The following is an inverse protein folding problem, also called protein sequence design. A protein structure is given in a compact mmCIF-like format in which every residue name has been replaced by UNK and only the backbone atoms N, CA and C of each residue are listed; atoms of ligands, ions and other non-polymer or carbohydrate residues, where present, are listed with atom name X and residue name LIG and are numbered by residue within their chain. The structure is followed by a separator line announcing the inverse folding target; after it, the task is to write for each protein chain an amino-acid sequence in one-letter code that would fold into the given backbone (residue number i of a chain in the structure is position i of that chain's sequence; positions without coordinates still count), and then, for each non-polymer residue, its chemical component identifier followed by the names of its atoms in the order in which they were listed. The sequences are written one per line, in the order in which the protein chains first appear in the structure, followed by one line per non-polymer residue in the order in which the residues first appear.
data_IF_347103749707
#
_entry.id   IF_347103749707
#
_cell.length_a   1.000
_cell.length_b   1.000
_cell.length_c   1.000
_cell.angle_alpha   90.00
_cell.angle_beta   90.00
_cell.angle_gamma   90.00
#
_symmetry.space_group_name_H-M   'P 1'
#
loop_
_entity.id
_entity.type
_entity.pdbx_description
1 polymer ?
#
# COMPACT_ATOMS: atom_id res chain seq x y z
N UNK A 1 -48.13 -33.69 -2.17
CA UNK A 1 -47.99 -33.75 -0.74
C UNK A 1 -48.06 -32.55 -0.24
N UNK A 2 -49.23 -32.06 0.56
CA UNK A 2 -49.99 -31.06 1.19
C UNK A 2 -48.89 -30.69 1.95
N UNK A 3 -48.48 -29.59 2.42
CA UNK A 3 -48.68 -28.78 3.78
C UNK A 3 -48.88 -27.66 3.57
N UNK A 4 -49.95 -27.00 4.21
CA UNK A 4 -50.55 -25.56 4.08
C UNK A 4 -50.01 -25.01 5.75
N UNK A 5 -49.86 -23.71 5.28
CA UNK A 5 -49.56 -22.56 6.47
C UNK A 5 -50.10 -23.01 7.91
N UNK A 6 -49.75 -22.85 8.88
CA UNK A 6 -50.18 -22.27 9.98
C UNK A 6 -49.09 -21.37 10.73
N UNK A 7 -48.89 -20.18 11.15
CA UNK A 7 -48.94 -18.92 11.37
C UNK A 7 -48.24 -19.03 12.92
N UNK A 8 -47.43 -17.71 13.37
CA UNK A 8 -47.34 -16.90 14.29
C UNK A 8 -45.63 -17.10 15.30
N UNK A 9 -45.22 -16.52 15.50
CA UNK A 9 -45.14 -15.65 16.31
C UNK A 9 -43.21 -15.79 16.85
N UNK A 10 -42.97 -14.53 17.14
CA UNK A 10 -41.59 -14.27 18.37
C UNK A 10 -40.49 -14.96 17.76
N UNK A 11 -39.41 -14.85 16.74
CA UNK A 11 -38.39 -14.96 16.80
C UNK A 11 -37.56 -13.74 17.17
N UNK A 12 -36.71 -13.28 18.42
CA UNK A 12 -35.63 -12.38 18.87
C UNK A 12 -34.60 -13.14 18.08
N UNK A 13 -34.31 -12.35 17.32
CA UNK A 13 -32.80 -12.36 16.47
C UNK A 13 -31.80 -11.34 17.10
N UNK A 14 -31.43 -12.01 18.30
CA UNK A 14 -30.05 -11.50 18.67
C UNK A 14 -29.01 -12.24 18.77
N UNK A 15 -27.94 -11.93 18.30
CA UNK A 15 -26.76 -12.24 17.78
C UNK A 15 -26.59 -13.24 16.46
N UNK A 16 -26.34 -13.00 15.26
CA UNK A 16 -25.65 -13.50 14.58
C UNK A 16 -24.60 -12.76 13.83
N UNK A 17 -23.14 -13.38 14.03
CA UNK A 17 -21.98 -12.81 14.37
C UNK A 17 -21.73 -12.01 12.62
N UNK A 18 -21.58 -10.66 13.08
CA UNK A 18 -20.63 -9.86 12.41
C UNK A 18 -19.09 -9.69 13.06
N UNK A 19 -18.07 -10.74 12.83
CA UNK A 19 -17.29 -10.53 13.27
C UNK A 19 -15.81 -10.90 11.79
N UNK A 20 -16.14 -9.65 11.62
CA UNK A 20 -14.88 -9.09 10.70
C UNK A 20 -14.91 -7.75 10.15
N UNK A 21 -15.12 -6.33 10.78
CA UNK A 21 -14.96 -5.66 10.28
C UNK A 21 -14.19 -4.58 11.68
N UNK A 22 -13.08 -5.05 12.26
CA UNK A 22 -12.64 -3.87 13.42
C UNK A 22 -10.64 -3.89 12.38
N UNK A 23 -10.62 -3.76 11.94
CA UNK A 23 -9.67 -2.32 11.94
C UNK A 23 -9.71 -1.57 10.90
N UNK A 24 -10.00 0.08 11.58
CA UNK A 24 -9.98 1.28 11.66
C UNK A 24 -10.82 2.22 11.89
N UNK A 25 -11.04 2.00 13.29
CA UNK A 25 -10.87 3.49 14.07
C UNK A 25 -10.85 3.34 15.56
N UNK A 26 -10.33 4.42 16.07
CA UNK A 26 -9.61 4.31 17.09
C UNK A 26 -10.40 3.55 18.73
N UNK A 27 -9.45 3.31 19.73
CA UNK A 27 -9.78 2.45 20.37
C UNK A 27 -10.89 3.13 21.35
N UNK A 28 -11.33 2.76 22.00
CA UNK A 28 -12.50 2.48 23.00
C UNK A 28 -12.43 1.87 23.90
N UNK A 29 -11.73 1.77 25.36
CA UNK A 29 -11.79 0.74 26.10
C UNK A 29 -12.88 0.91 27.63
N UNK A 30 -13.71 -0.19 27.90
CA UNK A 30 -15.08 0.05 28.57
C UNK A 30 -15.96 0.92 29.01
N UNK A 31 -16.77 -0.12 28.60
CA UNK A 31 -18.40 0.70 29.83
C UNK A 31 -18.81 -0.21 30.71
N UNK A 32 -18.76 -0.06 31.62
CA UNK A 32 -19.42 -0.90 32.70
C UNK A 32 -21.33 0.10 32.58
N UNK A 33 -21.96 -1.05 32.63
CA UNK A 33 -23.52 -0.16 32.54
C UNK A 33 -24.23 -1.00 33.93
N UNK A 34 -24.42 -0.26 34.65
CA UNK A 34 -25.25 -0.86 36.36
C UNK A 34 -26.89 -0.46 35.57
N UNK A 35 -28.08 -1.36 35.58
CA UNK A 35 -29.08 -1.02 35.89
C UNK A 35 -29.92 0.30 36.76
N UNK A 36 -30.64 1.17 36.29
CA UNK A 36 -31.86 1.49 37.45
C UNK A 36 -32.91 2.10 36.33
N UNK A 37 -33.98 1.58 36.22
CA UNK A 37 -35.21 2.43 35.73
C UNK A 37 -35.36 4.05 35.11
N UNK A 38 -35.88 4.11 34.25
CA UNK A 38 -36.66 5.95 33.98
C UNK A 38 -35.39 7.00 34.24
N UNK A 39 -35.71 7.34 33.17
CA UNK A 39 -34.82 9.31 32.76
C UNK A 39 -33.91 9.36 31.90
N UNK A 40 -34.17 10.34 31.18
CA UNK A 40 -33.23 10.82 29.69
C UNK A 40 -31.72 11.07 30.19
N UNK A 41 -30.78 10.44 29.38
CA UNK A 41 -29.69 10.82 29.60
C UNK A 41 -28.71 12.00 28.95
N UNK A 42 -29.17 12.95 29.38
CA UNK A 42 -28.09 14.08 28.95
C UNK A 42 -26.43 13.61 29.55
N UNK A 43 -25.39 13.80 28.02
CA UNK A 43 -23.76 13.71 28.34
C UNK A 43 -23.62 15.08 27.58
N UNK A 44 -23.49 15.48 29.00
CA UNK A 44 -22.15 16.45 28.95
C UNK A 44 -20.72 15.76 28.42
N UNK A 45 -19.75 15.99 28.03
CA UNK A 45 -18.64 16.26 27.32
C UNK A 45 -17.63 17.72 28.32
N UNK A 46 -17.06 17.21 29.17
CA UNK A 46 -16.08 18.43 29.97
C UNK A 46 -14.42 18.03 29.66
N UNK A 47 -13.99 19.00 28.50
CA UNK A 47 -12.70 19.05 28.08
C UNK A 47 -11.83 19.50 29.91
N UNK A 48 -10.62 18.92 30.14
CA UNK A 48 -9.37 19.18 30.92
C UNK A 48 -8.28 19.82 30.03
N UNK A 49 -8.70 20.43 29.85
CA UNK A 49 -6.97 21.47 29.33
C UNK A 49 -5.92 21.63 30.89
N UNK A 50 -4.72 21.05 29.88
CA UNK A 50 -3.36 21.48 30.91
C UNK A 50 -2.56 22.53 30.69
N UNK A 51 -2.59 23.69 30.78
CA UNK A 51 -1.95 24.63 30.04
C UNK A 51 -0.59 24.73 31.69
N UNK A 52 0.87 24.31 31.16
CA UNK A 52 1.57 24.72 32.02
C UNK A 52 2.65 25.74 31.52
N UNK A 53 2.49 27.08 31.73
CA UNK A 53 3.27 28.11 31.25
C UNK A 53 4.54 28.31 32.59
N UNK A 54 5.68 28.28 32.20
CA UNK A 54 6.73 29.13 33.31
C UNK A 54 7.42 30.19 32.50
N UNK A 55 7.93 31.09 33.49
CA UNK A 55 8.13 32.48 32.83
C UNK A 55 9.48 32.97 33.00
N UNK A 56 10.13 33.75 32.44
CA UNK A 56 11.86 34.68 32.17
C UNK A 56 12.82 34.79 33.78
N UNK A 57 13.69 34.64 33.40
CA UNK A 57 14.50 35.92 33.28
C UNK A 57 16.22 35.85 34.36
N UNK A 58 16.91 36.01 33.53
CA UNK A 58 18.33 36.84 34.18
C UNK A 58 19.44 36.50 33.53
N UNK A 59 19.93 38.12 32.78
CA UNK A 59 21.20 38.45 32.05
C UNK A 59 22.83 37.60 32.35
N UNK A 60 23.10 38.31 30.76
CA UNK A 60 24.65 38.48 30.44
C UNK A 60 25.87 38.34 31.28
N UNK A 61 27.03 38.37 30.04
CA UNK A 61 27.67 38.16 28.93
C UNK A 61 28.48 37.30 28.68
N UNK A 62 28.24 37.37 26.97
CA UNK A 62 29.88 37.29 25.75
C UNK A 62 30.64 35.86 26.24
N UNK A 63 30.21 34.92 24.79
CA UNK A 63 31.83 34.71 24.44
C UNK A 63 31.54 33.63 22.82
N UNK A 64 31.99 34.38 21.90
CA UNK A 64 32.05 33.78 20.87
C UNK A 64 33.32 32.27 20.90
N UNK A 65 32.27 31.54 20.82
CA UNK A 65 33.19 30.32 20.02
C UNK A 65 32.35 29.01 19.22
N UNK A 66 33.26 29.14 17.89
CA UNK A 66 32.54 28.39 16.69
C UNK A 66 32.28 27.00 16.98
N UNK A 67 31.12 26.63 16.50
CA UNK A 67 29.83 25.27 16.93
C UNK A 67 29.27 25.05 15.65
N UNK A 68 29.26 23.94 15.24
CA UNK A 68 28.42 23.28 14.16
C UNK A 68 27.51 24.01 13.76
N UNK A 69 26.71 24.33 12.39
CA UNK A 69 25.64 24.70 11.98
C UNK A 69 25.40 23.21 11.75
N UNK A 70 24.08 22.69 12.71
CA UNK A 70 23.53 20.93 12.62
C UNK A 70 22.61 21.44 10.91
N UNK A 71 22.80 21.06 10.34
CA UNK A 71 22.26 20.79 8.58
C UNK A 71 22.10 19.37 8.78
N UNK A 72 20.61 18.92 9.56
CA UNK A 72 20.28 17.83 9.53
C UNK A 72 19.02 16.72 9.25
N UNK A 73 18.28 17.24 8.07
CA UNK A 73 17.56 17.02 7.80
C UNK A 73 17.80 15.84 6.75
N UNK A 74 17.21 14.62 7.11
CA UNK A 74 18.07 13.50 6.55
C UNK A 74 17.66 13.22 5.33
N UNK A 75 18.43 13.40 4.74
CA UNK A 75 18.02 12.86 3.51
C UNK A 75 17.89 11.70 2.46
N UNK A 76 17.58 10.84 3.22
CA UNK A 76 17.83 9.62 3.20
C UNK A 76 16.50 9.01 1.66
N UNK A 77 16.59 8.20 0.46
CA UNK A 77 15.77 7.96 -0.28
C UNK A 77 14.85 6.83 0.23
N UNK A 78 13.91 6.97 -0.16
CA UNK A 78 12.74 5.68 0.07
C UNK A 78 13.21 4.83 -0.93
N UNK A 79 12.48 3.06 -0.41
CA UNK A 79 12.72 2.26 -1.10
C UNK A 79 11.53 1.37 -1.03
N UNK A 80 11.39 0.70 -1.47
CA UNK A 80 10.47 -0.77 -2.35
C UNK A 80 10.53 -2.06 -1.88
N UNK A 81 9.96 -2.92 -0.69
CA UNK A 81 10.54 -4.15 -1.21
C UNK A 81 9.61 -4.78 -2.42
N UNK A 82 9.97 -6.27 -2.59
CA UNK A 82 10.02 -7.30 -3.43
C UNK A 82 10.54 -8.78 -2.77
N UNK A 83 9.22 -9.45 -2.40
CA UNK A 83 9.44 -10.46 -1.88
C UNK A 83 8.74 -11.41 -2.38
N UNK A 84 8.60 -13.13 -2.21
CA UNK A 84 7.90 -13.99 -2.41
C UNK A 84 7.92 -14.64 -0.57
N UNK A 85 6.23 -15.13 -0.77
CA UNK A 85 6.64 -15.69 1.17
C UNK A 85 5.37 -16.65 0.87
N UNK A 86 5.21 -17.51 1.59
CA UNK A 86 4.45 -18.43 2.63
C UNK A 86 3.46 -17.60 3.28
N UNK A 87 2.36 -18.38 3.54
CA UNK A 87 1.34 -17.53 4.23
C UNK A 87 1.80 -17.54 5.75
N UNK A 88 2.96 -18.12 6.18
CA UNK A 88 3.34 -18.24 7.42
C UNK A 88 4.67 -17.46 7.15
N UNK A 89 5.03 -16.23 6.39
CA UNK A 89 6.04 -15.40 6.04
C UNK A 89 7.19 -16.09 5.78
N UNK A 90 7.59 -17.26 5.37
CA UNK A 90 8.57 -18.11 5.32
C UNK A 90 8.79 -17.62 3.40
N UNK A 91 10.40 -17.52 3.67
CA UNK A 91 10.65 -16.88 2.28
C UNK A 91 11.66 -18.11 1.82
N UNK A 92 12.27 -18.68 2.29
CA UNK A 92 13.86 -19.38 2.23
C UNK A 92 13.77 -20.91 3.06
N UNK A 93 14.48 -21.93 2.58
CA UNK A 93 15.10 -22.72 3.21
C UNK A 93 16.24 -23.50 2.82
N UNK A 94 17.12 -23.58 3.68
CA UNK A 94 19.01 -24.34 3.11
C UNK A 94 19.72 -23.16 2.73
N UNK A 95 18.96 -21.50 2.70
CA UNK A 95 19.93 -21.00 1.80
C UNK A 95 19.08 -20.62 0.02
N UNK A 96 18.45 -21.60 0.14
CA UNK A 96 17.28 -21.50 -1.59
C UNK A 96 16.07 -20.94 -1.37
N UNK A 97 15.94 -20.55 -2.47
CA UNK A 97 13.76 -20.48 -2.91
C UNK A 97 13.15 -22.42 -2.66
N UNK A 98 12.88 -22.06 -1.61
CA UNK A 98 12.13 -23.90 -1.63
C UNK A 98 10.75 -24.17 -2.58
N UNK A 99 10.91 -22.81 -3.76
CA UNK A 99 9.87 -23.13 -4.73
C UNK A 99 10.34 -22.69 -6.47
N UNK A 100 9.85 -23.32 -7.37
CA UNK A 100 10.46 -22.63 -8.70
C UNK A 100 9.03 -22.02 -9.31
N UNK A 101 9.09 -21.17 -9.27
CA UNK A 101 8.06 -20.09 -9.84
C UNK A 101 8.46 -19.23 -11.22
N UNK A 102 9.19 -19.56 -12.34
CA UNK A 102 9.56 -18.68 -13.33
C UNK A 102 8.32 -17.48 -13.82
N UNK A 103 7.27 -17.49 -13.05
CA UNK A 103 6.56 -16.51 -14.06
C UNK A 103 6.86 -15.39 -12.68
N UNK A 104 6.72 -15.94 -11.11
CA UNK A 104 7.39 -15.03 -10.07
C UNK A 104 9.00 -14.04 -10.83
N UNK A 105 9.56 -14.77 -11.08
CA UNK A 105 11.13 -14.57 -11.50
C UNK A 105 11.33 -13.43 -12.44
N UNK A 106 9.94 -13.79 -13.70
CA UNK A 106 9.71 -12.65 -14.68
C UNK A 106 8.70 -11.56 -13.92
N UNK A 107 7.92 -11.26 -13.47
CA UNK A 107 7.32 -10.42 -12.48
C UNK A 107 8.35 -9.37 -11.48
N UNK A 108 9.26 -10.31 -10.92
CA UNK A 108 10.31 -9.70 -9.73
C UNK A 108 11.32 -8.90 -10.64
N UNK A 109 11.87 -9.88 -12.58
CA UNK A 109 12.84 -8.86 -13.48
C UNK A 109 11.52 -7.87 -13.61
N UNK A 110 10.69 -7.75 -14.02
CA UNK A 110 9.96 -6.80 -15.17
C UNK A 110 9.83 -5.19 -13.71
N UNK A 111 9.76 -6.03 -12.60
CA UNK A 111 9.05 -4.83 -11.49
C UNK A 111 10.29 -4.30 -11.24
N UNK A 112 11.95 -4.74 -11.30
CA UNK A 112 12.61 -4.11 -10.48
C UNK A 112 13.66 -3.84 -11.74
N UNK A 113 13.28 -3.91 -13.57
CA UNK A 113 13.88 -3.15 -14.47
C UNK A 113 13.31 -2.12 -14.74
N UNK A 114 11.98 -2.37 -15.26
CA UNK A 114 11.28 -0.71 -15.17
C UNK A 114 11.37 0.38 -14.55
N UNK A 115 12.18 1.18 -15.49
CA UNK A 115 11.81 2.85 -15.18
C UNK A 115 10.85 3.25 -16.15
N UNK A 116 10.44 4.54 -15.14
CA UNK A 116 9.68 5.88 -16.24
C UNK A 116 10.68 6.37 -17.02
N UNK A 117 11.61 6.95 -16.66
CA UNK A 117 12.46 7.35 -17.69
C UNK A 117 13.92 6.73 -17.83
N UNK A 118 13.93 6.01 -19.37
CA UNK A 118 14.86 5.19 -20.67
C UNK A 118 16.63 5.89 -20.07
N UNK A 119 16.66 6.64 -19.88
CA UNK A 119 17.97 7.27 -18.77
C UNK A 119 18.28 6.60 -17.84
N UNK A 120 17.56 6.06 -17.19
CA UNK A 120 18.02 5.74 -15.79
C UNK A 120 17.87 3.98 -15.55
N UNK A 121 18.18 3.69 -14.79
CA UNK A 121 18.14 2.48 -13.95
C UNK A 121 17.53 2.47 -12.38
N UNK A 122 17.22 1.48 -12.28
CA UNK A 122 16.72 0.85 -10.49
C UNK A 122 17.80 0.16 -9.91
N UNK A 123 18.19 0.75 -9.12
CA UNK A 123 18.86 -0.53 -7.66
C UNK A 123 18.12 -1.23 -6.75
N UNK A 124 18.84 -2.48 -6.67
CA UNK A 124 18.80 -3.86 -5.69
C UNK A 124 19.69 -3.58 -4.85
N UNK A 125 18.96 -3.76 -3.98
CA UNK A 125 19.61 -4.23 -2.54
C UNK A 125 19.43 -5.13 -1.92
N UNK A 126 20.51 -5.95 -1.56
CA UNK A 126 20.25 -7.32 -1.15
C UNK A 126 21.99 -7.69 -0.03
N UNK A 127 21.48 -8.93 0.80
CA UNK A 127 22.34 -9.43 1.45
C UNK A 127 23.12 -10.18 0.98
N UNK A 128 24.67 -10.45 1.29
CA UNK A 128 25.36 -11.13 1.28
C UNK A 128 25.09 -12.12 0.37
N UNK A 129 24.29 -13.20 1.82
CA UNK A 129 23.58 -14.40 1.08
C UNK A 129 23.18 -14.41 0.47
N UNK A 130 22.05 -13.93 -0.10
CA UNK A 130 20.98 -13.31 -0.96
C UNK A 130 21.89 -13.35 -2.34
N UNK A 131 22.65 -12.81 -2.10
CA UNK A 131 24.04 -12.26 -3.63
C UNK A 131 24.39 -14.01 -3.87
N UNK A 132 24.87 -14.44 -3.19
CA UNK A 132 25.14 -15.73 -3.19
C UNK A 132 24.92 -16.78 -3.55
N UNK A 133 22.86 -16.98 -3.22
CA UNK A 133 22.39 -17.71 -3.64
C UNK A 133 21.91 -17.53 -4.92
N UNK A 134 22.59 -16.36 -5.68
CA UNK A 134 21.96 -16.51 -6.94
C UNK A 134 23.07 -17.42 -7.65
N UNK A 135 22.39 -17.89 -9.21
CA UNK A 135 23.40 -19.16 -9.41
C UNK A 135 24.30 -17.70 -10.67
N UNK A 136 25.69 -18.35 -10.63
CA UNK A 136 26.60 -17.02 -11.16
C UNK A 136 26.41 -16.55 -12.43
N UNK A 137 25.78 -17.08 -13.71
CA UNK A 137 24.99 -16.90 -14.97
C UNK A 137 23.63 -15.66 -14.40
N UNK A 138 23.31 -15.34 -13.67
CA UNK A 138 22.37 -14.52 -13.34
C UNK A 138 23.04 -13.42 -12.13
N UNK A 139 24.13 -13.22 -11.57
CA UNK A 139 24.83 -12.09 -11.25
C UNK A 139 26.07 -11.50 -12.06
N UNK A 140 25.91 -10.36 -11.74
CA UNK A 140 25.11 -9.11 -11.23
C UNK A 140 23.69 -9.09 -12.41
N UNK A 141 22.62 -8.81 -11.24
CA UNK A 141 20.91 -8.91 -11.97
C UNK A 141 21.27 -7.36 -13.28
N UNK A 142 21.00 -7.65 -14.42
CA UNK A 142 21.52 -7.09 -15.22
C UNK A 142 20.20 -5.95 -15.66
N UNK A 143 21.17 -4.83 -16.08
CA UNK A 143 19.70 -3.76 -16.39
C UNK A 143 19.95 -2.52 -14.83
N UNK A 144 20.52 -3.06 -14.02
CA UNK A 144 20.23 -3.33 -12.35
C UNK A 144 21.39 -2.49 -12.10
N UNK A 145 21.37 -1.50 -11.04
CA UNK A 145 22.98 -1.54 -10.13
C UNK A 145 22.58 -2.10 -8.70
N UNK A 146 23.37 -3.25 -8.34
CA UNK A 146 22.85 -4.20 -7.21
C UNK A 146 24.09 -3.88 -6.16
N UNK A 147 23.14 -3.42 -5.37
CA UNK A 147 24.07 -3.02 -3.95
C UNK A 147 24.23 -4.12 -2.91
N UNK A 148 25.11 -5.00 -2.84
CA UNK A 148 25.44 -6.14 -1.56
C UNK A 148 25.96 -5.66 -0.27
N UNK A 149 24.92 -6.08 0.58
CA UNK A 149 25.66 -5.34 1.85
C UNK A 149 26.02 -6.57 2.39
N UNK A 150 27.42 -6.08 2.75
CA UNK A 150 28.82 -7.01 3.09
C UNK A 150 29.24 -6.46 4.43
N UNK A 151 29.16 -6.89 5.89
CA UNK A 151 30.27 -6.80 6.78
C UNK A 151 31.80 -6.68 6.03
N UNK A 152 32.51 -5.41 6.31
CA UNK A 152 34.15 -5.57 6.24
C UNK A 152 34.85 -6.66 6.37
N UNK A 153 35.47 -7.04 5.26
CA UNK A 153 36.41 -8.40 5.07
C UNK A 153 36.31 -8.09 3.56
N UNK A 154 37.40 -8.98 3.12
CA UNK A 154 37.75 -9.00 1.75
C UNK A 154 36.13 -9.51 0.94
N UNK A 155 35.53 -8.89 0.36
CA UNK A 155 34.67 -9.09 -0.64
C UNK A 155 35.01 -8.41 -2.01
N UNK A 156 35.28 -9.46 -2.62
CA UNK A 156 36.35 -9.49 -4.35
C UNK A 156 35.23 -9.01 -5.37
N UNK A 157 34.09 -8.30 -5.28
CA UNK A 157 32.94 -8.19 -5.76
C UNK A 157 33.03 -6.34 -6.08
N UNK A 158 33.47 -5.87 -6.14
CA UNK A 158 33.69 -4.64 -6.31
C UNK A 158 34.26 -3.90 -7.76
N UNK A 159 34.89 -5.00 -8.39
CA UNK A 159 35.16 -5.04 -10.00
C UNK A 159 34.22 -5.39 -11.04
N UNK A 160 32.93 -5.87 -10.98
CA UNK A 160 32.24 -6.10 -11.64
C UNK A 160 31.17 -4.49 -12.21
N UNK A 161 31.13 -4.39 -12.94
CA UNK A 161 30.34 -3.59 -13.41
C UNK A 161 28.68 -3.27 -13.01
N UNK A 162 28.19 -2.14 -12.79
CA UNK A 162 26.84 -2.02 -11.67
C UNK A 162 26.76 -2.86 -10.77
N UNK A 163 27.84 -3.12 -9.98
CA UNK A 163 27.91 -4.00 -8.58
C UNK A 163 28.49 -2.65 -7.63
N UNK A 164 28.23 -2.09 -6.71
CA UNK A 164 28.25 -1.70 -4.92
C UNK A 164 28.45 -2.52 -4.28
N UNK A 165 29.43 -2.54 -2.75
CA UNK A 165 29.27 -2.90 -1.51
C UNK A 165 29.04 -1.59 -0.62
N UNK A 166 28.05 -2.25 0.40
CA UNK A 166 27.80 -1.24 1.56
C UNK A 166 28.13 -1.95 2.70
N UNK A 167 27.93 -1.23 4.10
CA UNK A 167 27.94 -1.72 5.26
C UNK A 167 26.39 -2.35 5.59
N UNK A 168 25.55 -1.39 5.20
CA UNK A 168 24.15 -1.75 6.12
C UNK A 168 23.00 -0.84 5.04
N UNK A 169 21.81 -1.06 5.38
CA UNK A 169 21.04 -0.43 4.67
C UNK A 169 20.98 0.89 4.74
N UNK A 170 20.89 2.17 5.89
CA UNK A 170 21.41 3.68 5.87
C UNK A 170 22.60 3.54 5.14
N UNK A 171 23.28 3.02 4.98
CA UNK A 171 24.77 3.48 4.08
C UNK A 171 24.38 3.64 2.21
N UNK A 172 23.64 2.18 2.63
CA UNK A 172 23.53 2.09 1.21
C UNK A 172 21.93 3.14 0.42
N UNK A 173 21.32 3.57 1.53
CA UNK A 173 20.25 4.67 1.09
C UNK A 173 21.17 6.13 1.18
N UNK A 174 22.00 6.53 1.80
CA UNK A 174 22.58 7.50 1.77
C UNK A 174 23.80 7.34 0.30
N UNK A 175 23.98 6.61 0.02
CA UNK A 175 25.31 6.20 -1.34
C UNK A 175 23.98 6.68 -2.44
N UNK A 176 23.22 5.94 -2.38
CA UNK A 176 21.75 6.31 -3.45
C UNK A 176 21.27 7.59 -3.28
N UNK A 177 21.23 8.33 -2.34
CA UNK A 177 20.83 9.70 -2.52
C UNK A 177 21.85 10.81 -2.78
N UNK A 178 23.32 10.23 -2.92
CA UNK A 178 24.20 11.20 -3.46
C UNK A 178 24.91 10.92 -5.01
N UNK A 179 25.29 12.09 -5.68
CA UNK A 179 25.58 12.14 -7.04
C UNK A 179 26.65 10.73 -7.11
N UNK A 180 27.17 9.91 -8.31
CA UNK A 180 26.18 10.25 -9.92
C UNK A 180 24.53 9.19 -9.31
N UNK A 181 24.43 8.72 -8.54
CA UNK A 181 22.92 8.04 -8.23
C UNK A 181 22.14 8.47 -8.09
N UNK A 182 22.12 9.84 -7.62
CA UNK A 182 20.95 10.65 -7.34
C UNK A 182 20.03 10.85 -8.60
N UNK A 183 21.25 11.32 -9.69
CA UNK A 183 20.57 11.70 -11.12
C UNK A 183 20.02 10.25 -12.15
N UNK A 184 21.14 9.06 -11.85
CA UNK A 184 20.97 7.73 -12.93
C UNK A 184 20.08 6.53 -12.06
N UNK A 185 19.87 6.77 -10.86
CA UNK A 185 19.00 5.94 -10.18
C UNK A 185 17.58 6.43 -9.82
N UNK A 186 16.79 5.82 -10.95
CA UNK A 186 15.29 6.11 -10.17
C UNK A 186 14.48 5.28 -9.01
N UNK A 187 14.15 4.03 -8.61
CA UNK A 187 14.14 3.30 -7.69
C UNK A 187 14.97 2.44 -7.41
N UNK A 188 15.07 2.43 -5.83
CA UNK A 188 15.17 1.55 -4.99
C UNK A 188 14.78 0.43 -4.65
N UNK A 189 14.91 -0.77 -4.90
CA UNK A 189 14.03 -2.24 -4.05
C UNK A 189 15.09 -2.67 -3.47
N UNK A 190 14.34 -3.04 -1.99
CA UNK A 190 15.29 -3.98 -1.25
C UNK A 190 14.65 -5.53 -1.59
N UNK A 191 15.24 -6.46 -1.72
CA UNK A 191 14.98 -7.96 -2.58
C UNK A 191 15.68 -8.90 -1.74
N UNK A 192 16.14 -8.63 -0.37
CA UNK A 192 16.28 -9.74 0.62
C UNK A 192 17.86 -9.88 1.30
N UNK A 193 18.20 -10.32 1.78
CA UNK A 193 17.38 -11.58 2.52
C UNK A 193 16.76 -11.05 4.22
N UNK A 194 16.50 -12.46 4.64
CA UNK A 194 15.16 -12.37 6.25
C UNK A 194 16.04 -11.27 7.02
N UNK A 195 17.29 -11.27 6.96
CA UNK A 195 17.55 -10.55 8.45
C UNK A 195 17.50 -8.95 7.71
N UNK A 196 17.81 -8.84 6.19
CA UNK A 196 17.47 -7.12 6.16
C UNK A 196 15.71 -6.59 5.65
N UNK A 197 15.08 -8.27 5.42
CA UNK A 197 13.76 -7.79 5.35
C UNK A 197 13.23 -7.50 7.19
N UNK A 198 13.78 -7.82 7.79
CA UNK A 198 13.11 -7.86 9.44
C UNK A 198 13.37 -6.36 9.87
N UNK A 199 14.33 -5.89 9.39
CA UNK A 199 14.94 -4.73 9.73
C UNK A 199 14.00 -3.43 8.60
N UNK A 200 13.49 -3.89 7.65
CA UNK A 200 12.95 -2.86 6.23
C UNK A 200 11.96 -2.75 5.73
N UNK A 201 10.79 -4.23 6.29
CA UNK A 201 9.98 -4.36 5.76
C UNK A 201 8.98 -3.66 6.12
N UNK A 202 8.37 -3.32 7.56
CA UNK A 202 7.49 -2.15 8.21
C UNK A 202 8.34 -1.05 9.05
N UNK A 203 9.91 -0.41 8.03
CA UNK A 203 10.35 0.56 8.27
C UNK A 203 10.06 1.60 7.66
N UNK A 204 9.85 2.89 8.63
CA UNK A 204 9.32 4.12 7.73
C UNK A 204 9.66 4.65 6.24
N UNK A 205 10.89 4.58 6.31
CA UNK A 205 11.41 4.18 4.40
C UNK A 205 10.83 3.33 3.52
N UNK A 206 10.13 2.38 3.79
CA UNK A 206 9.53 1.45 2.53
C UNK A 206 7.85 2.07 2.32
N UNK A 207 8.42 2.85 1.16
CA UNK A 207 7.28 3.04 0.37
C UNK A 207 6.02 2.36 0.09
N UNK A 208 6.43 1.12 -0.57
CA UNK A 208 5.52 -0.26 -0.94
C UNK A 208 5.98 -1.55 -0.49
N UNK A 209 5.53 -2.40 -0.77
CA UNK A 209 5.33 -3.95 -0.48
C UNK A 209 5.36 -4.90 -1.74
N UNK A 210 5.32 -4.91 -2.35
CA UNK A 210 5.53 -6.10 -3.56
C UNK A 210 5.76 -8.06 -3.16
N UNK A 211 4.67 -8.36 -3.12
CA UNK A 211 4.61 -9.49 -2.44
C UNK A 211 4.15 -10.84 -3.31
N UNK A 212 5.16 -11.54 -3.58
CA UNK A 212 3.92 -13.08 -4.49
C UNK A 212 3.92 -13.74 -3.18
N UNK A 213 2.04 -14.10 -3.25
CA UNK A 213 1.58 -14.68 -1.80
C UNK A 213 1.43 -15.86 -2.54
N UNK A 214 2.53 -16.84 -1.50
CA UNK A 214 2.24 -18.40 -2.35
C UNK A 214 1.36 -19.12 -1.12
N UNK A 215 0.25 -19.33 -1.34
CA UNK A 215 -0.99 -20.16 -0.62
C UNK A 215 -0.68 -21.46 -0.51
N UNK A 216 0.19 -22.34 -0.91
CA UNK A 216 0.61 -23.60 -1.23
C UNK A 216 1.66 -23.78 0.00
N UNK A 217 1.20 -24.72 1.41
CA UNK A 217 2.32 -25.08 2.24
C UNK A 217 3.23 -25.52 2.01
N UNK A 218 4.33 -24.87 2.39
CA UNK A 218 5.93 -25.38 1.80
C UNK A 218 7.05 -24.88 3.51
N UNK A 219 7.60 -25.65 3.34
CA UNK A 219 8.54 -25.89 4.58
C UNK A 219 9.83 -24.78 4.62
N UNK A 220 9.95 -23.65 5.69
CA UNK A 220 10.86 -22.82 5.67
C UNK A 220 11.27 -22.72 6.68
N UNK A 221 13.18 -22.11 6.75
CA UNK A 221 13.63 -22.31 7.94
C UNK A 221 13.86 -20.89 8.27
N UNK A 222 13.74 -20.01 6.99
CA UNK A 222 14.29 -18.24 6.89
C UNK A 222 12.38 -17.34 6.94
N UNK A 223 12.73 -16.87 7.86
CA UNK A 223 11.03 -16.00 8.32
C UNK A 223 11.29 -14.80 8.10
N UNK A 224 10.62 -13.75 7.52
CA UNK A 224 9.95 -12.23 7.60
C UNK A 224 8.62 -11.77 8.47
N UNK A 225 8.99 -10.74 8.75
CA UNK A 225 7.94 -10.70 9.93
C UNK A 225 6.73 -10.40 8.95
N UNK A 226 5.52 -9.83 9.58
CA UNK A 226 4.26 -9.82 9.06
C UNK A 226 3.88 -8.71 8.32
N UNK A 227 3.28 -8.30 7.18
CA UNK A 227 2.98 -6.93 7.21
C UNK A 227 2.56 -6.17 8.06
N UNK A 228 2.52 -4.79 8.32
CA UNK A 228 1.68 -3.96 9.25
C UNK A 228 0.93 -3.19 8.34
N UNK A 229 -0.17 -3.41 8.47
CA UNK A 229 -1.58 -3.21 7.57
C UNK A 229 -2.14 -2.11 8.35
N UNK A 230 -1.81 -1.73 9.45
CA UNK A 230 -2.11 -0.24 10.22
C UNK A 230 -1.55 0.60 9.24
N UNK A 231 -0.35 0.57 8.39
CA UNK A 231 0.30 1.28 7.69
C UNK A 231 0.50 1.47 6.65
N UNK A 232 -0.24 0.26 6.21
CA UNK A 232 -0.08 -0.48 4.50
C UNK A 232 -1.44 -0.90 4.15
N UNK A 233 -1.46 -0.09 2.89
CA UNK A 233 -3.32 -0.57 2.06
C UNK A 233 -2.75 -1.43 0.95
N UNK A 234 -3.52 -2.49 1.00
CA UNK A 234 -3.69 -2.81 -0.62
C UNK A 234 -4.04 -2.08 -1.82
N UNK A 235 -2.76 -2.28 -2.52
CA UNK A 235 -3.09 -1.72 -3.89
C UNK A 235 -3.46 -2.40 -4.83
N UNK A 236 -3.07 -3.09 -5.51
CA UNK A 236 -3.10 -4.21 -6.39
C UNK A 236 -3.19 -6.07 -5.97
N UNK A 237 -3.89 -6.51 -6.73
CA UNK A 237 -3.94 -7.97 -6.54
C UNK A 237 -4.34 -8.63 -7.86
N UNK A 238 -3.75 -9.84 -8.06
CA UNK A 238 -3.94 -10.61 -9.13
C UNK A 238 -5.35 -11.59 -8.96
N UNK A 239 -5.68 -12.09 -9.63
CA UNK A 239 -6.09 -13.50 -9.66
C UNK A 239 -5.16 -14.55 -8.94
N UNK A 240 -5.78 -15.87 -8.88
CA UNK A 240 -4.69 -16.52 -8.18
C UNK A 240 -4.60 -17.22 -9.34
N UNK A 241 -2.63 -17.88 -9.32
CA UNK A 241 -2.22 -18.44 -10.33
C UNK A 241 -1.82 -19.81 -10.15
N UNK A 242 -1.69 -20.19 -10.70
CA UNK A 242 -0.91 -22.24 -10.47
C UNK A 242 -0.27 -22.56 -11.27
N UNK A 243 0.91 -22.60 -11.08
CA UNK A 243 2.44 -22.97 -11.40
C UNK A 243 3.17 -23.95 -10.72
N UNK A 244 3.60 -25.44 -11.23
CA UNK A 244 4.30 -26.27 -10.76
C UNK A 244 3.30 -26.55 -9.61
N UNK A 245 2.63 -26.80 -9.23
CA UNK A 245 1.05 -26.83 -8.46
C UNK A 245 1.53 -26.16 -6.68
N UNK A 246 1.89 -24.92 -7.44
CA UNK A 246 2.34 -24.00 -6.44
C UNK A 246 1.08 -23.17 -6.51
N UNK A 247 -0.23 -23.04 -5.85
CA UNK A 247 -1.07 -21.51 -5.83
C UNK A 247 -0.31 -20.21 -5.41
N UNK A 248 -0.77 -19.44 -6.14
CA UNK A 248 -0.20 -18.52 -5.83
C UNK A 248 -0.40 -16.78 -6.38
N UNK A 249 -0.90 -15.53 -5.57
CA UNK A 249 -1.01 -14.33 -6.25
C UNK A 249 -0.12 -13.44 -6.27
N UNK A 250 -0.06 -12.35 -7.39
CA UNK A 250 0.85 -11.14 -7.32
C UNK A 250 0.31 -9.99 -6.02
N UNK A 251 0.36 -9.63 -5.14
CA UNK A 251 -0.52 -8.34 -4.43
C UNK A 251 1.03 -6.98 -4.32
N UNK A 252 1.01 -6.20 -3.59
CA UNK A 252 1.00 -4.91 -3.80
C UNK A 252 0.47 -4.14 -3.26
N UNK A 253 1.39 -3.79 -1.66
CA UNK A 253 0.45 -2.93 -0.63
C UNK A 253 1.85 -1.52 -0.61
N UNK A 254 0.80 -0.57 -0.22
CA UNK A 254 1.57 0.73 -0.51
C UNK A 254 0.95 1.49 0.98
N UNK A 255 2.44 2.09 1.43
CA UNK A 255 2.60 3.05 2.87
C UNK A 255 1.38 4.00 2.81
N UNK A 256 0.59 4.09 3.64
CA UNK A 256 -0.38 5.34 3.55
C UNK A 256 0.73 6.01 5.06
N UNK A 257 0.89 7.66 4.04
CA UNK A 257 1.50 8.52 4.68
C UNK A 257 0.42 9.33 5.91
N UNK A 258 0.36 9.06 7.10
CA UNK A 258 -0.53 9.34 8.32
C UNK A 258 -0.33 10.99 8.18
N UNK A 259 -0.88 12.07 7.58
CA UNK A 259 -0.74 13.55 7.62
C UNK A 259 -1.96 14.27 7.35
N UNK A 260 -2.49 15.04 8.07
CA UNK A 260 -3.09 15.98 7.97
C UNK A 260 -2.17 17.40 7.47
N UNK A 261 -1.16 17.26 7.69
CA UNK A 261 -0.18 18.47 7.82
C UNK A 261 0.05 18.79 6.32
N UNK A 262 0.73 17.76 5.22
CA UNK A 262 0.97 18.38 4.06
C UNK A 262 0.17 18.99 3.26
N UNK A 263 -0.70 19.02 3.64
CA UNK A 263 -2.23 19.92 2.81
C UNK A 263 -2.07 20.71 2.98
N UNK A 264 -0.89 21.83 3.90
CA UNK A 264 -0.99 23.44 3.40
C UNK A 264 0.38 24.15 2.60
N UNK A 265 0.82 22.75 2.49
CA UNK A 265 2.08 23.26 1.40
C UNK A 265 1.60 22.82 0.17
N UNK A 266 0.92 23.83 -0.87
CA UNK A 266 0.70 23.41 -1.95
C UNK A 266 -0.92 24.02 -2.08
N UNK A 267 -0.92 25.46 -1.86
CA UNK A 267 -1.83 26.18 -2.43
C UNK A 267 -1.76 27.03 -3.49
N UNK A 268 -0.68 26.54 -4.70
CA UNK A 268 -0.73 27.08 -5.65
C UNK A 268 -2.34 27.14 -6.84
N UNK A 269 -2.74 27.94 -7.22
CA UNK A 269 -3.41 28.25 -7.98
C UNK A 269 -2.90 28.21 -9.68
N UNK A 270 -3.08 26.76 -9.83
CA UNK A 270 -3.22 26.64 -11.14
C UNK A 270 -4.27 25.15 -11.39
N UNK A 271 -5.38 25.53 -11.63
CA UNK A 271 -6.24 24.22 -11.34
C UNK A 271 -5.97 23.77 -13.01
N UNK A 272 -5.46 22.50 -12.86
CA UNK A 272 -5.29 21.64 -14.24
C UNK A 272 -4.18 20.68 -13.82
N UNK A 273 -3.59 20.50 -12.71
CA UNK A 273 -2.86 19.31 -12.24
C UNK A 273 -2.86 18.41 -10.97
N UNK A 274 -4.62 17.54 -11.32
CA UNK A 274 -4.89 16.68 -10.21
C UNK A 274 -3.44 15.78 -9.99
N UNK A 275 -3.42 15.87 -8.53
CA UNK A 275 -2.54 15.12 -7.90
C UNK A 275 -1.91 13.43 -8.09
N UNK A 276 -0.91 13.68 -8.83
CA UNK A 276 -0.95 12.36 -9.62
C UNK A 276 0.62 11.47 -8.77
N UNK A 277 0.99 13.05 -8.71
CA UNK A 277 2.55 13.17 -7.69
C UNK A 277 2.51 11.84 -6.91
N UNK A 278 1.73 11.94 -5.56
CA UNK A 278 1.76 11.23 -4.40
C UNK A 278 1.89 9.75 -4.43
N UNK A 279 1.63 9.04 -5.70
CA UNK A 279 2.24 7.64 -6.49
C UNK A 279 3.09 7.27 -7.33
N UNK A 280 3.91 8.75 -7.97
CA UNK A 280 4.90 8.84 -9.10
C UNK A 280 5.77 7.47 -8.49
N UNK A 281 6.23 7.37 -7.05
CA UNK A 281 7.11 6.55 -6.35
C UNK A 281 7.20 4.97 -6.84
N UNK A 282 5.42 4.87 -7.40
CA UNK A 282 5.07 3.36 -7.66
C UNK A 282 5.86 2.87 -8.74
N UNK A 283 6.34 1.80 -9.07
CA UNK A 283 6.31 1.39 -10.85
C UNK A 283 5.56 1.83 -11.64
N UNK A 284 5.48 2.12 -13.06
CA UNK A 284 4.24 2.49 -13.52
C UNK A 284 3.19 1.22 -13.68
N UNK A 285 4.03 0.28 -14.18
CA UNK A 285 3.38 -1.19 -14.52
C UNK A 285 2.10 -1.72 -13.22
N UNK A 286 2.49 -1.09 -11.77
CA UNK A 286 1.82 -0.98 -10.54
C UNK A 286 0.97 -0.39 -10.36
N UNK A 287 1.25 1.08 -10.52
CA UNK A 287 0.67 2.34 -10.70
C UNK A 287 -1.31 2.11 -11.69
N UNK A 288 -0.42 1.70 -12.84
CA UNK A 288 -1.35 1.14 -13.66
C UNK A 288 -2.66 0.29 -13.31
N UNK A 289 -2.20 -0.83 -12.52
CA UNK A 289 -2.61 -2.21 -12.34
C UNK A 289 -3.93 -2.07 -11.01
N UNK A 290 -3.99 -0.69 -10.64
CA UNK A 290 -4.70 -0.70 -9.70
C UNK A 290 -6.26 -0.11 -10.02
N UNK A 291 -7.81 -1.57 -9.64
CA UNK A 291 -8.40 -1.71 -10.57
C UNK A 291 -9.81 -0.34 -10.52
N UNK A 292 -9.28 1.08 -10.18
CA UNK A 292 -9.81 2.02 -10.69
C UNK A 292 -9.75 2.78 -11.59
N UNK A 293 -8.45 2.46 -11.96
CA UNK A 293 -7.91 2.64 -13.94
C UNK A 293 -8.78 2.28 -14.76
N UNK A 294 -9.69 0.84 -14.53
CA UNK A 294 -10.81 0.79 -15.65
C UNK A 294 -11.26 1.37 -16.05
N UNK A 295 -12.44 2.06 -14.24
CA UNK A 295 -13.19 3.38 -14.73
C UNK A 295 -12.27 4.36 -15.50
N UNK A 296 -11.14 5.12 -14.78
CA UNK A 296 -10.96 6.41 -15.73
C UNK A 296 -10.35 6.34 -17.13
N UNK A 297 -9.96 4.90 -17.55
CA UNK A 297 -9.68 4.34 -19.15
C UNK A 297 -10.86 5.01 -19.84
N UNK A 298 -12.09 4.35 -19.25
CA UNK A 298 -13.63 3.96 -19.78
C UNK A 298 -14.03 5.31 -20.22
N UNK A 299 -13.70 6.19 -18.93
CA UNK A 299 -14.57 8.03 -18.79
C UNK A 299 -13.43 8.64 -19.71
N UNK A 300 -12.11 8.10 -20.48
CA UNK A 300 -11.11 8.81 -21.31
C UNK A 300 -11.93 8.37 -22.29
N UNK A 301 -11.97 6.86 -22.54
CA UNK A 301 -12.51 6.55 -24.18
C UNK A 301 -13.76 6.68 -24.33
N UNK A 302 -14.71 7.59 -23.30
CA UNK A 302 -15.79 7.59 -23.85
C UNK A 302 -15.64 9.38 -24.40
N UNK A 303 -14.82 10.14 -23.67
CA UNK A 303 -15.03 11.62 -24.26
C UNK A 303 -14.10 11.89 -25.54
N UNK A 304 -13.00 10.80 -25.38
CA UNK A 304 -11.92 10.99 -26.83
C UNK A 304 -12.72 10.16 -28.12
N UNK A 305 -13.34 8.98 -27.79
CA UNK A 305 -14.31 9.01 -29.32
C UNK A 305 -15.55 8.23 -28.92
N UNK A 306 -16.07 8.30 -28.09
CA UNK A 306 -17.65 8.17 -28.04
C UNK A 306 -18.48 8.60 -29.18
N UNK A 307 -19.73 7.99 -29.71
CA UNK A 307 -20.32 8.63 -30.43
C UNK A 307 -21.24 9.56 -30.19
N UNK A 308 -21.84 10.73 -30.19
CA UNK A 308 -22.78 11.81 -29.74
C UNK A 308 -24.03 11.63 -30.18
N UNK A 309 -24.80 11.39 -29.30
CA UNK A 309 -26.45 11.26 -29.55
C UNK A 309 -26.89 11.79 -28.57
N UNK A 310 -28.30 12.50 -29.11
CA UNK A 310 -29.23 12.98 -28.30
C UNK A 310 -30.25 11.83 -27.34
N UNK A 311 -30.40 12.59 -26.32
CA UNK A 311 -31.46 12.17 -24.99
C UNK A 311 -32.75 12.30 -25.15
N UNK A 312 -33.73 11.70 -23.73
CA UNK A 312 -34.85 12.68 -23.72
C UNK A 312 -34.81 13.36 -22.91
N UNK A 313 -33.88 13.58 -22.18
CA UNK A 313 -33.62 15.01 -21.34
C UNK A 313 -33.18 16.20 -22.20
N UNK A 314 -32.22 15.94 -23.77
CA UNK A 314 -32.42 17.16 -24.24
C UNK A 314 -30.44 17.66 -24.21
N UNK A 315 -30.17 16.66 -22.78
CA UNK A 315 -28.81 17.15 -22.61
C UNK A 315 -27.51 16.84 -23.78
N UNK A 316 -28.06 15.59 -24.08
CA UNK A 316 -26.90 14.82 -25.63
C UNK A 316 -26.18 14.17 -24.28
N UNK A 317 -25.47 12.95 -25.17
CA UNK A 317 -24.62 12.02 -24.61
C UNK A 317 -23.44 11.94 -25.23
N UNK A 318 -21.88 11.41 -25.30
CA UNK A 318 -21.20 10.44 -25.51
C UNK A 318 -21.28 9.50 -25.17
N UNK A 319 -21.67 8.31 -26.15
CA UNK A 319 -21.89 6.68 -25.75
C UNK A 319 -20.58 6.06 -26.69
N UNK A 320 -20.81 4.97 -26.20
CA UNK A 320 -19.81 3.97 -25.95
C UNK A 320 -20.39 2.20 -25.77
N UNK A 321 -21.09 1.27 -26.65
CA UNK A 321 -21.85 0.16 -26.65
C UNK A 321 -20.72 -1.24 -25.98
N UNK A 322 -21.26 -2.03 -25.31
CA UNK A 322 -20.45 -2.83 -24.61
C UNK A 322 -19.22 -3.01 -23.82
N UNK A 323 -18.80 -2.03 -23.08
CA UNK A 323 -17.87 -1.80 -21.97
C UNK A 323 -18.27 -2.58 -20.87
N UNK A 324 -16.80 -2.59 -20.74
CA UNK A 324 -16.77 -4.40 -19.09
C UNK A 324 -15.62 -3.83 -18.62
N UNK A 325 -16.00 -3.45 -17.29
CA UNK A 325 -15.51 -3.51 -16.10
C UNK A 325 -15.04 -5.20 -14.46
N UNK A 326 -14.11 -5.26 -14.33
CA UNK A 326 -14.33 -5.95 -13.50
C UNK A 326 -13.20 -5.72 -11.90
N UNK A 327 -13.93 -6.26 -10.46
CA UNK A 327 -13.47 -5.23 -9.52
C UNK A 327 -12.90 -6.49 -9.19
N UNK A 328 -11.57 -6.64 -8.11
CA UNK A 328 -10.90 -7.88 -7.18
C UNK A 328 -11.64 -7.66 -6.00
N UNK A 329 -12.76 -8.00 -5.37
CA UNK A 329 -12.93 -8.21 -4.15
C UNK A 329 -12.44 -8.85 -3.22
N UNK A 330 -11.03 -9.35 -3.43
CA UNK A 330 -10.54 -10.10 -1.93
C UNK A 330 -9.90 -9.43 -1.25
N UNK A 331 -9.32 -8.43 -1.73
CA UNK A 331 -8.59 -7.58 -0.45
C UNK A 331 -8.98 -6.31 -0.57
N UNK A 332 -10.24 -5.62 -1.56
CA UNK A 332 -10.70 -3.59 -1.18
C UNK A 332 -12.26 -4.38 -1.80
N UNK A 333 -12.99 -3.32 -1.51
CA UNK A 333 -13.70 -2.78 -2.18
C UNK A 333 -13.69 -1.80 -3.02
N UNK A 334 -14.53 -1.77 -4.41
CA UNK A 334 -14.41 -0.92 -5.35
C UNK A 334 -14.81 0.47 -5.03
N UNK A 335 -14.84 1.17 -4.05
CA UNK A 335 -15.66 2.48 -4.16
C UNK A 335 -14.56 3.35 -4.52
N UNK A 336 -14.85 4.22 -5.62
CA UNK A 336 -14.33 5.34 -6.23
C UNK A 336 -13.30 5.94 -5.38
N UNK A 337 -11.99 6.47 -5.68
CA UNK A 337 -11.40 7.78 -4.46
C UNK A 337 -10.97 8.95 -5.26
N UNK A 338 -10.85 8.81 -6.83
CA UNK A 338 -10.62 9.74 -7.48
C UNK A 338 -11.85 10.73 -7.46
N UNK A 339 -13.00 10.18 -6.89
CA UNK A 339 -14.28 11.24 -6.40
C UNK A 339 -14.88 10.45 -5.32
N UNK A 340 -15.31 11.50 -3.95
CA UNK A 340 -16.13 10.88 -3.01
C UNK A 340 -17.49 10.76 -3.56
N UNK A 341 -18.02 9.17 -3.24
CA UNK A 341 -19.26 8.57 -3.54
C UNK A 341 -19.57 8.97 -2.51
N UNK A 342 -21.24 9.40 -2.45
CA UNK A 342 -22.20 9.08 -1.43
C UNK A 342 -22.57 7.40 -0.99
N UNK A 343 -21.56 6.64 -0.52
CA UNK A 343 -22.27 5.70 -0.13
C UNK A 343 -22.99 5.49 1.29
N UNK A 344 -23.25 6.49 2.10
CA UNK A 344 -24.35 6.19 2.85
C UNK A 344 -25.87 5.99 1.97
N UNK A 345 -26.27 6.55 0.91
CA UNK A 345 -26.67 6.81 0.03
C UNK A 345 -26.97 5.28 -0.72
N UNK A 346 -25.76 4.63 -1.16
CA UNK A 346 -25.99 3.72 -1.88
C UNK A 346 -25.95 2.24 -0.77
N UNK A 347 -26.05 2.18 0.13
CA UNK A 347 -26.25 1.58 1.53
C UNK A 347 -27.71 1.27 1.57
N UNK A 348 -28.06 2.29 1.88
CA UNK A 348 -29.45 2.94 2.26
C UNK A 348 -30.92 2.33 0.86
N UNK A 349 -29.67 3.13 -0.21
CA UNK A 349 -31.22 2.30 -1.69
C UNK A 349 -30.79 0.62 -1.43
N UNK A 350 -29.73 0.42 -1.22
CA UNK A 350 -29.88 -1.90 -1.26
C UNK A 350 -30.50 -2.04 -0.41
N UNK A 351 -30.86 -1.56 0.94
CA UNK A 351 -31.11 -1.91 2.03
C UNK A 351 -32.86 -1.77 1.65
N UNK A 352 -33.21 -0.52 0.74
CA UNK A 352 -34.88 -0.28 0.54
C UNK A 352 -34.86 -1.58 -0.79
N UNK A 353 -34.03 -1.55 -1.62
CA UNK A 353 -33.89 -2.93 -2.79
C UNK A 353 -34.58 -4.09 -2.03
N UNK A 354 -33.51 -4.57 -1.48
CA UNK A 354 -34.01 -5.62 -0.27
C UNK A 354 -34.97 -5.62 0.23
N UNK A 355 -35.47 -4.90 0.79
CA UNK A 355 -36.74 -5.20 2.07
C UNK A 355 -38.29 -4.92 0.75
N UNK A 356 -37.74 -4.88 -0.69
CA UNK A 356 -38.72 -5.14 -1.66
C UNK A 356 -39.98 -3.64 -1.20
N UNK A 357 -39.55 -2.59 -0.74
CA UNK A 357 -39.90 -1.68 -1.36
C UNK A 357 -40.44 -0.53 -2.34
N UNK A 358 -41.20 0.42 -2.74
CA UNK A 358 -41.41 0.81 -3.60
C UNK A 358 -41.68 2.22 -3.32
N UNK A 359 -41.31 2.35 -1.96
CA UNK A 359 -42.11 3.87 -1.20
C UNK A 359 -40.89 4.72 -0.76
N UNK A 360 -40.58 5.89 -2.06
CA UNK A 360 -39.33 6.71 -2.22
C UNK A 360 -39.18 7.15 -1.24
N UNK A 361 -40.08 7.72 -0.43
CA UNK A 361 -40.23 8.82 1.01
C UNK A 361 -39.00 8.00 1.90
N UNK A 362 -39.13 6.93 2.41
CA UNK A 362 -37.89 6.48 3.15
C UNK A 362 -36.73 6.80 2.53
N UNK A 363 -36.01 6.85 1.25
CA UNK A 363 -34.70 7.28 0.97
C UNK A 363 -34.69 8.72 1.02
N UNK A 364 -36.14 9.55 1.36
CA UNK A 364 -35.78 11.41 1.26
C UNK A 364 -35.25 11.66 3.03
N UNK A 365 -35.27 10.71 3.50
CA UNK A 365 -35.12 11.27 5.20
C UNK A 365 -33.57 10.90 5.22
N UNK A 366 -32.69 10.58 3.76
CA UNK A 366 -30.82 10.52 4.09
C UNK A 366 -30.08 12.33 4.35
#
# INVERSE_FOLDING_TARGET
MLMQYYGLSNISFSKVFLSSFNSCFLNLTSVSASSSLSGILNVTVKYRSYRRLSVMAGGIPISVSNGDVDVGADNQRTYQVVVAATRDMGIGKDGKLPWRLPSDLKFFKELTMTTSDPGKKNAVVMGRKTWESIPPKYRPLPGRLNVVLARSGNFDIATAEDVVTCGNIPSALKLLAESPYSLSIERVFIIGGGQILRETLNAPQCAAIHITEIETSIECDTFIPTIDFSVFQPWYSSPPLVENNIQYSFASYVRVRSSPIEAHASRSKDSNKFEVERFTFLPKMIFERHDEYMYLKLVDEIISSGTQKDDRTGTGTLSKFGCQMRFNLRRSFPLLTTKRVFWRGVVEELLWFISGSTNAKILSLL
#
